data_IF_157203417597
#
_entry.id   IF_157203417597
#
_cell.length_a   1.000
_cell.length_b   1.000
_cell.length_c   1.000
_cell.angle_alpha   90.00
_cell.angle_beta   90.00
_cell.angle_gamma   90.00
#
_symmetry.space_group_name_H-M   'P 1'
#
loop_
_entity.id
_entity.type
_entity.pdbx_description
1 polymer ?
#
# COMPACT_ATOMS: atom_id res chain seq x y z
N UNK A 1 -4.99 1.67 9.60
CA UNK A 1 -3.48 0.08 9.40
C UNK A 1 -2.58 0.65 9.27
N UNK A 2 -1.96 0.19 9.39
CA UNK A 2 -0.25 0.28 9.00
C UNK A 2 0.03 0.34 7.58
N UNK A 3 0.95 0.89 6.81
CA UNK A 3 1.78 0.31 5.86
C UNK A 3 1.63 -1.22 5.85
N UNK A 4 2.72 -1.62 6.70
CA UNK A 4 3.06 -3.07 6.85
C UNK A 4 1.94 -4.14 7.01
N UNK A 5 0.73 -3.90 7.59
CA UNK A 5 -0.62 -4.54 7.86
C UNK A 5 -1.11 -4.48 6.77
N UNK A 6 -1.35 -3.39 6.18
CA UNK A 6 -2.32 -3.21 4.44
C UNK A 6 -1.40 -4.28 3.64
N UNK A 7 -0.01 -4.17 3.67
CA UNK A 7 0.54 -5.28 2.64
C UNK A 7 0.31 -6.56 3.11
N UNK A 8 0.80 -6.82 4.15
CA UNK A 8 0.19 -8.26 4.88
C UNK A 8 -1.08 -8.88 4.17
N UNK A 9 -2.10 -8.35 4.63
CA UNK A 9 -3.70 -8.40 4.43
C UNK A 9 -3.63 -8.40 2.54
N UNK A 10 -2.90 -8.20 2.05
CA UNK A 10 -3.21 -8.09 0.61
C UNK A 10 -2.71 -9.36 0.40
N UNK A 11 -1.64 -9.78 0.77
CA UNK A 11 -0.67 -10.85 0.67
C UNK A 11 -1.63 -12.27 0.98
N UNK A 12 -2.52 -11.77 1.98
CA UNK A 12 -3.66 -12.70 2.92
C UNK A 12 -4.42 -12.87 1.91
N UNK A 13 -4.77 -12.14 0.73
CA UNK A 13 -5.90 -11.99 0.07
C UNK A 13 -5.64 -12.56 -1.56
N UNK A 14 -4.58 -12.08 -1.91
CA UNK A 14 -3.82 -12.92 -3.05
C UNK A 14 -3.96 -14.55 -3.02
N UNK A 15 -3.21 -14.78 -1.86
CA UNK A 15 -3.10 -16.56 -1.65
C UNK A 15 -4.28 -16.84 -1.55
N UNK A 16 -5.32 -16.33 -1.58
CA UNK A 16 -6.76 -16.90 -0.88
C UNK A 16 -7.60 -17.01 -2.55
N UNK A 17 -7.31 -16.05 -3.20
CA UNK A 17 -7.49 -16.10 -5.04
C UNK A 17 -6.77 -17.17 -5.40
N UNK A 18 -5.51 -17.37 -4.94
CA UNK A 18 -4.94 -18.90 -5.87
C UNK A 18 -5.25 -19.71 -5.79
N UNK A 19 -6.54 -20.22 -4.67
CA UNK A 19 -7.08 -21.09 -4.58
C UNK A 19 -8.32 -21.77 -5.41
N UNK A 20 -8.44 -22.71 -6.33
CA UNK A 20 -8.99 -22.64 -7.63
C UNK A 20 -10.74 -23.44 -6.94
N UNK A 21 -11.10 -23.59 -5.14
CA UNK A 21 -11.91 -24.10 -4.76
C UNK A 21 -12.92 -22.51 -4.39
N UNK A 22 -12.60 -21.46 -4.20
CA UNK A 22 -13.72 -20.21 -3.72
C UNK A 22 -14.56 -20.15 -4.47
N UNK A 23 -15.74 -19.62 -4.02
CA UNK A 23 -16.46 -18.85 -4.47
C UNK A 23 -16.63 -17.97 -5.49
N UNK A 24 -16.80 -17.95 -6.49
CA UNK A 24 -16.91 -16.63 -7.50
C UNK A 24 -17.42 -15.75 -6.68
N UNK A 25 -18.76 -15.75 -6.28
CA UNK A 25 -18.50 -13.87 -5.54
C UNK A 25 -17.98 -13.68 -4.34
N UNK A 26 -16.81 -14.72 -3.32
CA UNK A 26 -16.33 -14.21 -3.01
C UNK A 26 -14.80 -13.91 -3.10
N UNK A 27 -14.47 -14.63 -4.54
CA UNK A 27 -13.31 -14.32 -5.11
C UNK A 27 -13.41 -12.39 -6.23
N UNK A 28 -14.89 -12.07 -6.43
CA UNK A 28 -15.43 -10.89 -6.35
C UNK A 28 -15.22 -10.52 -5.54
N UNK A 29 -15.38 -10.65 -3.98
CA UNK A 29 -15.58 -9.82 -3.18
C UNK A 29 -13.81 -9.51 -2.52
N UNK A 30 -12.99 -10.48 -2.59
CA UNK A 30 -11.51 -10.23 -2.19
C UNK A 30 -10.75 -9.50 -3.35
N UNK A 31 -11.38 -9.92 -4.44
CA UNK A 31 -10.69 -8.84 -5.59
C UNK A 31 -10.69 -7.59 -5.00
N UNK A 32 -12.03 -6.77 -4.59
CA UNK A 32 -12.61 -5.57 -4.71
C UNK A 32 -11.93 -4.77 -3.92
N UNK A 33 -11.69 -6.30 -2.19
CA UNK A 33 -10.88 -5.63 -1.37
C UNK A 33 -9.52 -5.20 -1.45
N UNK A 34 -9.08 -6.47 -2.19
CA UNK A 34 -7.09 -5.64 -3.19
C UNK A 34 -7.41 -4.90 -3.91
N UNK A 35 -8.39 -4.48 -4.67
CA UNK A 35 -8.03 -3.33 -4.96
C UNK A 35 -7.76 -2.52 -3.89
N UNK A 36 -9.20 -1.68 -3.32
CA UNK A 36 -8.89 -0.70 -2.07
C UNK A 36 -7.71 -0.73 -1.54
N UNK A 37 -7.33 -1.45 -1.06
CA UNK A 37 -6.21 -1.94 0.22
C UNK A 37 -4.74 -1.39 -0.54
N UNK A 38 -4.81 -2.00 -2.35
CA UNK A 38 -3.68 -1.45 -3.06
C UNK A 38 -3.98 -0.22 -3.65
N UNK A 39 -5.01 0.44 -3.61
CA UNK A 39 -5.45 2.19 -3.51
C UNK A 39 -4.63 3.02 -1.81
N UNK A 40 -4.95 2.52 -1.27
CA UNK A 40 -4.70 3.05 0.23
C UNK A 40 -3.27 2.78 0.28
N UNK A 41 -2.79 1.70 -0.02
CA UNK A 41 -1.10 1.34 0.20
C UNK A 41 -0.15 2.51 -1.28
N UNK A 42 -0.94 2.84 -2.09
CA UNK A 42 0.02 3.54 -3.29
C UNK A 42 -0.44 4.84 -2.08
N UNK A 43 -1.37 5.61 -1.71
CA UNK A 43 -1.80 6.91 -1.16
C UNK A 43 -0.13 6.85 -0.20
N UNK A 44 -0.63 6.25 1.01
CA UNK A 44 0.16 5.98 1.76
C UNK A 44 1.92 6.15 1.79
N UNK A 45 2.02 5.37 0.83
CA UNK A 45 3.45 5.84 -0.20
C UNK A 45 3.76 6.94 -0.53
N UNK A 46 2.60 7.53 -1.20
CA UNK A 46 2.83 9.06 -1.68
C UNK A 46 3.06 9.93 -0.51
N UNK A 47 2.51 9.87 0.59
CA UNK A 47 2.70 10.64 1.61
C UNK A 47 4.06 10.18 2.37
N UNK A 48 4.82 9.06 2.09
CA UNK A 48 5.92 8.40 2.66
C UNK A 48 6.82 9.43 2.34
N UNK A 49 7.11 9.06 0.35
CA UNK A 49 7.68 9.87 -0.33
C UNK A 49 7.96 11.22 0.10
N UNK A 50 6.73 12.04 -0.11
CA UNK A 50 6.70 13.61 0.11
C UNK A 50 7.43 14.31 1.19
N UNK A 51 7.28 13.51 2.36
CA UNK A 51 8.15 13.59 3.77
C UNK A 51 9.64 13.35 3.54
N UNK A 52 10.12 12.39 2.90
CA UNK A 52 11.59 12.35 2.65
C UNK A 52 11.87 13.45 1.80
N UNK A 53 10.93 13.76 0.51
CA UNK A 53 11.94 15.10 -0.45
C UNK A 53 11.42 16.25 0.41
N UNK A 54 10.37 16.54 1.29
CA UNK A 54 10.93 17.47 2.32
C UNK A 54 11.89 18.17 2.62
N UNK A 55 12.44 16.33 3.97
CA UNK A 55 13.52 16.48 5.12
C UNK A 55 14.47 16.94 3.92
N UNK A 56 14.91 16.23 2.42
CA UNK A 56 16.00 16.61 1.16
C UNK A 56 15.99 17.98 1.39
N UNK A 57 14.94 18.16 1.02
CA UNK A 57 14.98 19.94 0.49
C UNK A 57 15.63 20.94 1.70
N UNK A 58 14.95 20.62 3.24
CA UNK A 58 15.64 20.87 4.30
C UNK A 58 17.26 21.09 4.37
N UNK A 59 18.05 19.91 4.08
CA UNK A 59 19.30 19.60 4.02
C UNK A 59 19.86 20.70 2.87
N UNK A 60 19.34 20.64 1.54
CA UNK A 60 19.91 21.34 0.41
C UNK A 60 19.93 22.94 0.56
N UNK A 61 19.32 23.30 1.63
CA UNK A 61 18.40 24.99 1.51
C UNK A 61 19.81 24.97 3.17
N UNK A 62 20.27 24.33 3.36
CA UNK A 62 21.60 24.78 4.85
C UNK A 62 22.49 25.69 3.87
N UNK A 63 22.71 26.75 4.44
CA UNK A 63 23.71 28.06 3.47
C UNK A 63 25.15 27.40 4.13
N UNK A 64 25.49 26.24 3.04
CA UNK A 64 27.20 26.26 3.03
C UNK A 64 27.45 27.98 3.36
N UNK A 65 28.09 27.81 4.65
CA UNK A 65 29.28 28.61 5.21
C UNK A 65 30.43 28.34 4.46
#
# INVERSE_FOLDING_TARGET
>A
MKLEEKLKELEEILGKLENDEIPLEEAISLFQRAVNLYKECQRDFGEMKMKVIDVMKELEDKPSS
#
